data_IF_513805937284
#
_entry.id   IF_513805937284
#
_cell.length_a   1.000
_cell.length_b   1.000
_cell.length_c   1.000
_cell.angle_alpha   90.00
_cell.angle_beta   90.00
_cell.angle_gamma   90.00
#
_symmetry.space_group_name_H-M   'P 1'
#
loop_
_entity.id
_entity.type
_entity.pdbx_description
1 polymer ?
#
# COMPACT_ATOMS: atom_id res chain seq x y z
N UNK A 1 1.67 14.30 -12.09
CA UNK A 1 1.99 14.05 -10.87
C UNK A 1 1.38 12.88 -9.94
N UNK A 2 1.33 11.54 -9.57
CA UNK A 2 0.38 10.68 -8.98
C UNK A 2 0.42 11.31 -7.55
N UNK A 3 1.29 11.74 -7.44
CA UNK A 3 0.66 12.38 -5.62
C UNK A 3 0.11 13.92 -5.54
N UNK A 4 0.01 14.69 -6.75
CA UNK A 4 -1.07 15.66 -6.78
C UNK A 4 -2.45 15.56 -6.16
N UNK A 5 -3.12 14.44 -6.38
CA UNK A 5 -4.72 14.17 -6.08
C UNK A 5 -4.85 13.97 -4.42
N UNK A 6 -3.38 13.32 -4.08
CA UNK A 6 -3.39 12.93 -2.22
C UNK A 6 -2.96 14.17 -1.77
N UNK A 7 -2.07 15.21 -2.73
CA UNK A 7 -1.90 16.59 -1.72
C UNK A 7 -2.78 16.91 -1.75
N UNK A 8 -3.68 17.70 -2.80
CA UNK A 8 -5.02 18.40 -3.13
C UNK A 8 -6.49 18.09 -2.01
N UNK A 9 -6.21 16.53 -2.14
CA UNK A 9 -6.89 16.30 -1.01
C UNK A 9 -6.43 16.61 0.94
N UNK A 10 -5.15 16.45 0.85
CA UNK A 10 -4.71 16.60 2.45
C UNK A 10 -4.86 18.09 2.51
N UNK A 11 -4.69 19.26 1.34
CA UNK A 11 -4.91 20.46 1.62
C UNK A 11 -6.52 21.01 2.11
N UNK A 12 -6.97 19.92 1.27
CA UNK A 12 -8.59 20.38 1.74
C UNK A 12 -9.00 19.91 2.90
N UNK A 13 -8.41 18.94 3.10
CA UNK A 13 -8.63 18.58 4.48
C UNK A 13 -7.82 18.98 5.64
N UNK A 14 -7.18 19.84 5.41
CA UNK A 14 -6.76 20.78 6.81
C UNK A 14 -7.59 22.01 6.62
N UNK A 15 -7.48 22.60 5.46
CA UNK A 15 -8.38 23.82 5.52
C UNK A 15 -10.05 22.95 6.62
N UNK A 16 -10.86 22.32 5.89
CA UNK A 16 -11.80 21.71 6.81
C UNK A 16 -11.80 21.86 8.02
N UNK A 17 -10.72 21.08 8.51
CA UNK A 17 -10.04 21.03 9.88
C UNK A 17 -10.16 22.17 10.53
N UNK A 18 -9.02 23.39 9.79
CA UNK A 18 -9.10 24.36 10.25
C UNK A 18 -10.72 25.03 10.47
N UNK A 19 -11.53 25.07 9.85
CA UNK A 19 -12.70 25.70 9.44
C UNK A 19 -13.48 24.57 10.35
N UNK A 20 -13.59 23.75 11.55
CA UNK A 20 -14.04 22.37 11.85
C UNK A 20 -15.45 22.18 11.41
N UNK A 21 -15.24 22.22 9.83
CA UNK A 21 -16.04 21.46 9.20
C UNK A 21 -16.28 20.26 9.15
N UNK A 22 -17.15 19.74 10.18
CA UNK A 22 -16.79 17.77 10.12
C UNK A 22 -17.11 16.94 8.68
N UNK A 23 -18.32 17.69 8.02
CA UNK A 23 -18.68 17.31 6.59
C UNK A 23 -18.12 17.29 5.41
N UNK A 24 -17.20 18.46 5.63
CA UNK A 24 -16.00 18.49 4.73
C UNK A 24 -14.82 17.13 4.74
N UNK A 25 -14.59 17.65 6.14
CA UNK A 25 -13.32 16.47 6.76
C UNK A 25 -13.94 15.01 6.23
N UNK A 26 -14.93 14.73 6.66
CA UNK A 26 -15.49 12.95 6.37
C UNK A 26 -15.27 13.13 4.75
N UNK A 27 -15.86 13.90 4.17
CA UNK A 27 -15.44 13.99 2.08
C UNK A 27 -14.04 14.15 1.68
N UNK A 28 -13.15 15.30 2.66
CA UNK A 28 -11.71 14.51 2.49
C UNK A 28 -11.17 13.70 2.88
N UNK A 29 -11.51 13.00 3.75
CA UNK A 29 -11.04 11.93 4.23
C UNK A 29 -11.42 10.30 3.32
N UNK A 30 -12.35 10.57 2.13
CA UNK A 30 -13.12 9.21 1.53
C UNK A 30 -12.27 9.70 0.11
N UNK A 31 -12.27 11.35 -0.18
CA UNK A 31 -11.30 11.46 -1.22
C UNK A 31 -9.80 11.00 -1.15
N UNK A 32 -8.97 11.44 0.15
CA UNK A 32 -7.95 10.82 0.13
C UNK A 32 -7.79 8.84 0.14
N UNK A 33 -9.15 8.43 0.78
CA UNK A 33 -8.53 7.52 1.09
C UNK A 33 -8.51 6.79 -0.78
N UNK A 34 -9.84 7.19 -1.23
CA UNK A 34 -9.33 6.56 -2.84
C UNK A 34 -8.33 7.52 -3.32
N UNK A 35 -7.79 8.44 -3.31
CA UNK A 35 -6.77 8.59 -4.07
C UNK A 35 -5.37 7.98 -4.00
N UNK A 36 -5.65 7.29 -2.80
CA UNK A 36 -4.06 6.80 -2.23
C UNK A 36 -4.16 5.28 -2.71
N UNK A 37 -5.43 4.97 -2.45
CA UNK A 37 -5.92 3.07 -3.21
C UNK A 37 -5.61 3.18 -4.21
N UNK A 38 -5.76 4.26 -5.52
CA UNK A 38 -5.87 4.66 -6.93
C UNK A 38 -4.11 4.62 -7.12
N UNK A 39 -3.37 5.24 -6.33
CA UNK A 39 -2.00 5.60 -6.65
C UNK A 39 -1.41 4.52 -6.20
N UNK A 40 -1.77 3.35 -5.08
CA UNK A 40 -1.40 1.96 -4.82
C UNK A 40 -1.26 1.23 -5.75
N UNK A 41 -2.75 1.18 -6.34
CA UNK A 41 -3.10 0.10 -7.84
C UNK A 41 -1.91 0.37 -8.54
N UNK A 42 -2.14 1.63 -8.91
CA UNK A 42 -1.14 2.26 -10.32
C UNK A 42 0.20 2.13 -10.36
N UNK A 43 0.73 1.84 -8.61
CA UNK A 43 2.22 1.40 -8.56
C UNK A 43 2.55 0.02 -8.92
N UNK A 44 1.47 -0.57 -8.14
CA UNK A 44 1.58 -2.41 -8.87
C UNK A 44 1.38 -2.39 -10.18
N UNK A 45 0.58 -2.02 -10.67
CA UNK A 45 0.21 -1.91 -12.07
C UNK A 45 1.68 -1.45 -12.81
N UNK A 46 2.01 -0.53 -12.42
CA UNK A 46 3.53 -0.46 -13.05
C UNK A 46 4.50 -0.79 -12.88
N UNK A 47 4.15 -1.68 -11.72
CA UNK A 47 5.76 -2.52 -11.16
C UNK A 47 5.40 -3.91 -12.11
N UNK A 48 4.44 -4.58 -11.93
CA UNK A 48 3.78 -5.48 -13.07
C UNK A 48 4.50 -5.17 -14.70
N UNK A 49 4.14 -4.19 -15.09
CA UNK A 49 3.94 -3.70 -16.57
C UNK A 49 5.75 -3.28 -16.81
N UNK A 50 6.41 -2.92 -15.76
CA UNK A 50 8.11 -3.12 -15.71
C UNK A 50 9.23 -4.08 -15.84
N UNK A 51 8.12 -4.61 -14.86
CA UNK A 51 8.78 -6.20 -14.87
C UNK A 51 8.37 -7.12 -16.39
N UNK A 52 7.53 -6.94 -17.33
CA UNK A 52 7.13 -7.39 -18.15
C UNK A 52 7.69 -6.65 -19.31
N UNK A 53 8.01 -5.09 -19.37
CA UNK A 53 9.23 -4.70 -20.07
C UNK A 53 10.44 -4.88 -20.13
N UNK A 54 10.99 -5.32 -19.12
CA UNK A 54 12.27 -6.33 -19.26
C UNK A 54 12.02 -7.88 -19.45
N UNK A 55 11.24 -8.20 -19.58
CA UNK A 55 10.97 -9.63 -20.31
C UNK A 55 10.71 -9.98 -21.83
N UNK A 56 11.48 -9.17 -22.58
CA UNK A 56 11.85 -9.30 -23.91
C UNK A 56 13.53 -8.62 -23.99
N UNK A 57 14.42 -9.03 -22.96
CA UNK A 57 15.50 -8.45 -23.16
C UNK A 57 16.84 -9.64 -22.61
N UNK A 58 16.78 -10.63 -23.17
CA UNK A 58 17.81 -11.46 -23.21
C UNK A 58 17.89 -12.63 -21.96
N UNK A 59 18.10 -14.05 -21.70
CA UNK A 59 18.70 -14.56 -20.79
C UNK A 59 19.95 -14.33 -20.22
N UNK A 60 20.11 -14.52 -19.21
CA UNK A 60 21.30 -14.78 -18.36
C UNK A 60 21.24 -12.96 -17.48
N UNK A 61 20.88 -13.47 -16.06
CA UNK A 61 21.52 -13.18 -14.83
C UNK A 61 20.75 -13.77 -13.64
N UNK A 62 22.05 -14.94 -13.33
CA UNK A 62 21.88 -15.71 -12.04
C UNK A 62 22.59 -14.73 -10.78
N UNK A 63 21.93 -14.72 -10.02
CA UNK A 63 22.78 -14.06 -8.55
C UNK A 63 22.68 -12.82 -8.28
N UNK A 64 21.97 -13.16 -7.24
CA UNK A 64 21.83 -11.76 -5.81
C UNK A 64 21.41 -10.35 -6.04
N UNK A 65 20.65 -9.97 -5.44
CA UNK A 65 20.94 -9.37 -4.14
C UNK A 65 19.28 -8.61 -3.93
N UNK A 66 18.67 -8.82 -2.58
CA UNK A 66 18.60 -7.93 -1.67
C UNK A 66 16.25 -7.32 -1.96
N UNK A 67 15.89 -8.08 -1.10
CA UNK A 67 14.80 -7.26 -0.47
C UNK A 67 13.42 -7.28 -1.10
N UNK A 68 12.64 -8.06 -1.31
CA UNK A 68 11.17 -8.51 -0.54
C UNK A 68 10.91 -9.62 -0.77
N UNK A 69 11.76 -10.65 -0.01
CA UNK A 69 10.78 -11.59 0.49
C UNK A 69 9.89 -11.45 1.99
N UNK A 70 8.64 -11.43 1.41
CA UNK A 70 7.44 -11.42 1.92
C UNK A 70 7.66 -12.65 2.72
N UNK A 71 8.17 -12.45 4.17
CA UNK A 71 8.29 -13.80 4.61
C UNK A 71 7.08 -13.96 4.79
N UNK A 72 6.91 -15.64 4.40
CA UNK A 72 5.26 -15.68 4.89
C UNK A 72 5.00 -15.51 6.47
N UNK A 73 4.30 -15.11 6.95
CA UNK A 73 4.00 -15.09 8.39
C UNK A 73 3.42 -16.62 8.89
N UNK A 74 4.58 -17.26 9.33
CA UNK A 74 3.91 -18.44 9.62
C UNK A 74 2.92 -18.54 11.35
N UNK A 75 1.71 -18.19 10.65
CA UNK A 75 0.83 -18.09 11.73
C UNK A 75 0.79 -19.48 12.32
N UNK A 76 2.32 -19.93 13.36
CA UNK A 76 1.96 -20.99 14.05
C UNK A 76 0.49 -20.54 14.96
N UNK A 77 -0.11 -22.12 14.18
CA UNK A 77 -1.05 -22.16 14.55
C UNK A 77 -1.48 -22.16 16.54
N UNK A 78 -1.71 -20.91 17.68
CA UNK A 78 -2.35 -20.91 18.70
C UNK A 78 -3.05 -22.40 18.85
N UNK A 79 -2.72 -23.47 18.80
CA UNK A 79 -3.17 -24.94 19.45
C UNK A 79 -3.54 -24.63 21.11
N UNK A 80 -4.19 -24.19 21.78
CA UNK A 80 -5.31 -24.32 22.87
C UNK A 80 -4.76 -25.58 23.64
N UNK A 81 -3.35 -26.11 24.09
CA UNK A 81 -3.15 -26.78 25.15
C UNK A 81 -3.24 -26.46 26.17
N UNK A 82 -4.77 -26.14 27.05
CA UNK A 82 -4.96 -25.92 28.06
C UNK A 82 -4.77 -27.28 29.02
N UNK A 83 -3.59 -27.02 29.51
CA UNK A 83 -3.35 -27.79 31.14
C UNK A 83 -3.45 -29.19 31.02
N UNK A 84 -1.86 -29.78 30.80
CA UNK A 84 -2.06 -31.04 31.82
C UNK A 84 -0.42 -31.32 31.83
N UNK A 85 -0.35 -31.21 33.20
CA UNK A 85 0.86 -31.62 33.61
C UNK A 85 1.53 -31.15 35.14
N UNK A 86 1.20 -31.90 36.38
CA UNK A 86 1.29 -33.20 36.70
C UNK A 86 2.09 -33.27 37.84
#
# INVERSE_FOLDING_TARGET
DKKKPIEEALERLKEAHKAQDIAAIDKGMEELNTAFQAASKEMYEAAQQAQQAEGNGSASAEGASGDAEVTDVDFEEVNDDSGKKG
#
